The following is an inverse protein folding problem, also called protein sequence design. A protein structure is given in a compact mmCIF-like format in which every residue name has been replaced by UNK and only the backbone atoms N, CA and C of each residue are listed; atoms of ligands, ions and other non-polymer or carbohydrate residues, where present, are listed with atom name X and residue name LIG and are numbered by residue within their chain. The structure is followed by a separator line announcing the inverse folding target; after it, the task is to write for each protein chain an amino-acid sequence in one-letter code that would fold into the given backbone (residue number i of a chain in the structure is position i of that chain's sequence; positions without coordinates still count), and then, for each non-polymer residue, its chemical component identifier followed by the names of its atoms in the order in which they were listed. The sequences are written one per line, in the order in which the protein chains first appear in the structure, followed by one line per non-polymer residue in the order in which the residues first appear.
data_IF_154312328059
#
_entry.id   IF_154312328059
#
_cell.length_a   1.000
_cell.length_b   1.000
_cell.length_c   1.000
_cell.angle_alpha   90.00
_cell.angle_beta   90.00
_cell.angle_gamma   90.00
#
_symmetry.space_group_name_H-M   'P 1'
#
loop_
_entity.id
_entity.type
_entity.pdbx_description
1 polymer ?
#
# COMPACT_ATOMS: atom_id res chain seq x y z
N UNK A 1 13.25 11.05 -12.90
CA UNK A 1 12.48 9.86 -12.26
C UNK A 1 11.20 9.79 -13.62
N UNK A 2 11.08 8.59 -14.37
CA UNK A 2 9.77 8.33 -15.18
C UNK A 2 8.64 7.87 -14.38
N UNK A 3 7.99 8.89 -14.46
CA UNK A 3 6.21 8.45 -13.53
C UNK A 3 5.69 7.63 -15.07
N UNK A 4 5.50 6.51 -14.22
CA UNK A 4 4.66 5.15 -14.73
C UNK A 4 3.04 5.10 -14.20
N UNK A 5 2.13 4.87 -14.85
CA UNK A 5 0.63 4.80 -14.64
C UNK A 5 0.21 3.84 -15.15
N UNK A 6 -0.76 2.97 -14.61
CA UNK A 6 -1.46 1.89 -14.71
C UNK A 6 -3.29 2.10 -14.82
N UNK A 7 -3.56 1.43 -15.73
CA UNK A 7 -5.44 1.83 -15.76
C UNK A 7 -5.86 0.95 -14.78
N UNK A 8 -6.82 1.30 -13.45
CA UNK A 8 -7.36 0.18 -12.74
C UNK A 8 -8.80 0.67 -12.70
N UNK A 9 -9.39 0.13 -13.53
CA UNK A 9 -11.25 0.23 -13.51
C UNK A 9 -11.43 1.76 -14.25
N UNK A 10 -10.40 2.28 -15.09
CA UNK A 10 -10.26 3.87 -15.50
C UNK A 10 -9.98 4.50 -14.69
N UNK A 11 -9.29 4.47 -13.59
CA UNK A 11 -8.57 5.30 -12.79
C UNK A 11 -7.29 5.30 -13.19
N UNK A 12 -6.85 5.91 -13.19
CA UNK A 12 -4.89 5.88 -13.49
C UNK A 12 -4.12 5.93 -12.27
N UNK A 13 -3.91 4.94 -11.93
CA UNK A 13 -2.80 4.98 -10.62
C UNK A 13 -1.17 5.21 -10.74
N UNK A 14 -0.71 5.97 -10.30
CA UNK A 14 0.89 6.57 -10.50
C UNK A 14 1.83 5.17 -9.37
N UNK A 15 2.38 5.06 -10.59
CA UNK A 15 4.05 3.82 -10.24
C UNK A 15 4.94 4.33 -10.03
N UNK A 16 5.46 4.29 -8.63
CA UNK A 16 7.23 5.04 -8.36
C UNK A 16 7.97 3.67 -8.18
N UNK A 17 9.16 3.60 -8.97
CA UNK A 17 10.20 2.99 -8.61
C UNK A 17 10.75 3.84 -8.04
N UNK A 18 11.31 2.99 -6.50
CA UNK A 18 12.57 2.82 -5.58
C UNK A 18 12.79 1.66 -5.25
N UNK A 19 14.29 1.87 -5.10
CA UNK A 19 15.47 0.46 -5.05
C UNK A 19 14.95 -0.38 -5.37
N UNK A 20 15.06 -0.48 -6.76
CA UNK A 20 14.29 -1.51 -7.30
C UNK A 20 13.17 -2.16 -6.95
N UNK A 21 12.49 -1.89 -6.38
CA UNK A 21 10.95 -1.67 -5.99
C UNK A 21 9.96 -0.81 -6.27
N UNK A 22 8.73 -1.16 -6.67
CA UNK A 22 7.96 -0.71 -7.67
C UNK A 22 6.64 -0.86 -6.17
N UNK A 23 6.24 1.09 -6.25
CA UNK A 23 5.65 1.23 -5.48
C UNK A 23 4.02 1.72 -6.25
N UNK A 24 2.88 2.02 -5.59
CA UNK A 24 1.24 2.01 -6.21
C UNK A 24 0.98 3.57 -5.84
N UNK A 25 0.65 4.83 -5.69
CA UNK A 25 -0.02 5.55 -5.14
C UNK A 25 -1.83 5.03 -4.74
N UNK A 26 -1.63 4.91 -3.52
CA UNK A 26 -2.69 4.84 -2.79
C UNK A 26 -4.17 5.37 -2.56
N UNK A 27 -3.46 7.32 -3.15
CA UNK A 27 -4.54 8.15 -2.93
C UNK A 27 -4.82 8.20 -4.27
N UNK A 28 -4.36 7.90 -5.59
CA UNK A 28 -4.83 7.81 -6.70
C UNK A 28 -5.87 6.71 -6.99
N UNK A 29 -5.84 5.46 -6.11
CA UNK A 29 -6.86 4.59 -5.98
C UNK A 29 -8.41 4.83 -5.28
N UNK A 30 -8.00 6.11 -4.00
CA UNK A 30 -9.06 6.18 -3.60
C UNK A 30 -9.90 7.94 -4.34
N UNK A 31 -9.00 8.21 -5.56
CA UNK A 31 -9.88 9.66 -6.03
C UNK A 31 -11.28 9.79 -6.10
N UNK A 32 -11.82 8.51 -6.63
CA UNK A 32 -13.06 7.99 -6.88
C UNK A 32 -14.12 8.53 -6.09
N UNK A 33 -13.54 7.85 -4.85
CA UNK A 33 -14.36 7.97 -3.50
C UNK A 33 -14.55 9.18 -2.64
N UNK A 34 -16.03 9.72 -2.11
CA UNK A 34 -16.05 10.36 -1.29
C UNK A 34 -15.08 9.63 0.33
N UNK A 35 -14.75 10.48 0.67
CA UNK A 35 -13.67 10.47 2.34
C UNK A 35 -12.61 9.58 1.85
N UNK A 36 -12.12 9.53 0.69
CA UNK A 36 -10.85 8.53 0.37
C UNK A 36 -9.68 8.18 1.21
N UNK A 37 -9.07 9.51 1.90
CA UNK A 37 -8.29 9.59 2.93
C UNK A 37 -8.81 8.60 4.38
N UNK A 38 -10.03 8.65 4.50
CA UNK A 38 -10.67 7.78 5.95
C UNK A 38 -10.41 6.45 5.13
N UNK A 39 -11.19 5.87 3.73
CA UNK A 39 -11.13 4.43 3.62
C UNK A 39 -9.31 3.90 3.41
N UNK A 40 -8.51 5.04 3.07
CA UNK A 40 -7.33 4.34 3.47
C UNK A 40 -7.01 3.89 5.00
N UNK A 41 -7.12 4.97 5.38
CA UNK A 41 -6.73 4.40 7.16
C UNK A 41 -7.52 3.38 7.34
N UNK A 42 -8.98 3.60 7.25
CA UNK A 42 -9.78 2.06 7.89
C UNK A 42 -8.89 1.08 7.08
N UNK A 43 -8.56 1.14 5.81
CA UNK A 43 -8.17 -0.04 5.46
C UNK A 43 -6.93 -0.66 6.09
N UNK A 44 -5.91 0.05 6.63
CA UNK A 44 -4.37 0.10 7.24
C UNK A 44 -4.89 -0.33 8.44
N UNK A 45 -5.84 0.00 9.29
CA UNK A 45 -6.38 0.01 10.80
C UNK A 45 -7.07 -1.24 10.71
N UNK A 46 -7.55 -1.86 9.50
CA UNK A 46 -8.13 -3.39 9.48
C UNK A 46 -7.34 -4.41 9.90
N UNK A 47 -8.17 -5.42 10.94
CA UNK A 47 -7.11 -6.20 12.05
C UNK A 47 -6.80 -7.12 10.64
N UNK A 48 -7.80 -7.61 9.56
CA UNK A 48 -6.86 -8.66 8.82
C UNK A 48 -5.35 -7.95 7.64
N UNK A 49 -6.18 -6.97 7.69
CA UNK A 49 -4.91 -6.02 6.58
C UNK A 49 -3.27 -5.99 7.64
N UNK A 50 -3.61 -6.08 8.94
CA UNK A 50 -2.09 -5.63 9.52
C UNK A 50 -2.16 -6.77 9.79
N UNK A 51 -2.72 -7.65 10.32
CA UNK A 51 -2.19 -9.66 10.50
C UNK A 51 -1.75 -10.04 8.88
N UNK A 52 -2.49 -9.41 7.73
CA UNK A 52 -1.70 -10.16 6.58
C UNK A 52 -0.19 -9.30 6.39
N UNK A 53 0.01 -7.85 6.82
CA UNK A 53 1.59 -7.32 6.63
C UNK A 53 2.50 -7.78 7.43
N UNK A 54 1.76 -8.05 8.70
CA UNK A 54 3.03 -8.70 9.40
C UNK A 54 3.25 -10.21 9.07
N UNK A 55 2.48 -11.14 8.37
CA UNK A 55 2.74 -12.14 7.89
C UNK A 55 3.93 -11.96 6.79
N UNK A 56 3.74 -11.15 6.34
CA UNK A 56 3.90 -11.15 4.71
C UNK A 56 5.48 -10.52 5.05
N UNK A 57 5.86 -9.13 6.23
CA UNK A 57 6.84 -8.72 6.49
C UNK A 57 7.81 -9.69 7.00
N UNK A 58 7.57 -11.03 8.03
CA UNK A 58 8.39 -11.85 8.03
C UNK A 58 8.84 -12.72 7.75
N UNK A 59 7.96 -13.10 6.10
CA UNK A 59 8.50 -13.30 5.26
C UNK A 59 9.57 -12.76 3.99
N UNK A 60 9.22 -11.70 4.18
CA UNK A 60 10.10 -10.63 3.15
C UNK A 60 11.20 -9.91 3.72
N UNK A 61 10.83 -9.66 4.77
CA UNK A 61 12.02 -8.65 5.52
C UNK A 61 12.64 -9.02 6.58
N UNK A 62 13.97 -9.68 6.21
CA UNK A 62 14.67 -10.39 6.94
C UNK A 62 14.88 -9.41 8.55
N UNK A 63 15.06 -8.23 8.49
CA UNK A 63 14.95 -7.06 9.31
C UNK A 63 13.86 -7.16 10.44
N UNK A 64 12.75 -7.55 9.94
CA UNK A 64 10.81 -7.23 10.32
C UNK A 64 11.55 -7.52 12.51
N UNK A 65 11.47 -6.70 12.89
CA UNK A 65 10.84 -6.74 14.16
C UNK A 65 9.77 -6.98 15.03
N UNK A 66 9.99 -8.22 15.12
CA UNK A 66 8.18 -9.13 15.01
C UNK A 66 7.58 -8.67 16.60
N UNK A 67 8.51 -8.38 17.96
CA UNK A 67 8.38 -7.89 19.30
C UNK A 67 8.14 -6.62 18.87
N UNK A 68 7.98 -5.71 18.28
CA UNK A 68 7.96 -4.40 18.09
C UNK A 68 5.72 -3.96 17.67
N UNK A 69 5.99 -5.59 16.96
CA UNK A 69 4.38 -6.23 15.85
C UNK A 69 3.47 -6.28 16.58
N UNK A 70 3.67 -7.08 17.58
CA UNK A 70 2.71 -7.85 18.61
C UNK A 70 2.57 -6.82 19.52
#
# INVERSE_FOLDING_TARGET
MKKRAINVKGIPVTVVERHEQDYISLTDMVQGFEGGSALIEQWLRNKDTVLFLGVWEQLNNTAFNSLEFE
#
